data_IF_395495189152
#
_entry.id   IF_395495189152
#
_cell.length_a   1.000
_cell.length_b   1.000
_cell.length_c   1.000
_cell.angle_alpha   90.00
_cell.angle_beta   90.00
_cell.angle_gamma   90.00
#
_symmetry.space_group_name_H-M   'P 1'
#
loop_
_entity.id
_entity.type
_entity.pdbx_description
1 polymer ?
#
# COMPACT_ATOMS: atom_id res chain seq x y z
N UNK A 1 14.15 0.24 6.05
CA UNK A 1 12.88 0.09 6.96
C UNK A 1 12.32 0.57 8.52
N UNK A 2 13.12 0.94 9.26
CA UNK A 2 12.90 1.72 10.51
C UNK A 2 12.79 3.18 10.51
N UNK A 3 13.49 3.52 9.76
CA UNK A 3 13.56 5.61 9.22
C UNK A 3 11.82 5.39 8.89
N UNK A 4 11.40 4.73 7.79
CA UNK A 4 10.53 5.08 7.00
C UNK A 4 9.22 5.06 8.53
N UNK A 5 9.55 4.00 8.71
CA UNK A 5 8.52 3.82 10.17
C UNK A 5 8.24 4.57 11.13
N UNK A 6 9.48 5.28 11.37
CA UNK A 6 10.14 6.69 12.39
C UNK A 6 8.95 8.07 11.79
N UNK A 7 9.56 8.14 10.01
CA UNK A 7 9.07 8.78 9.18
C UNK A 7 7.43 9.21 9.65
N UNK A 8 6.25 7.70 9.27
CA UNK A 8 5.55 7.42 9.15
C UNK A 8 4.52 7.82 11.06
N UNK A 9 5.31 7.56 11.93
CA UNK A 9 5.25 7.48 12.70
C UNK A 9 4.51 8.75 13.52
N UNK A 10 5.99 10.11 12.68
CA UNK A 10 6.18 11.63 12.97
C UNK A 10 5.08 12.12 12.35
N UNK A 11 4.85 11.83 11.02
CA UNK A 11 3.46 12.17 10.30
C UNK A 11 2.00 11.66 10.95
N UNK A 12 2.03 10.91 11.74
CA UNK A 12 0.71 11.03 12.32
C UNK A 12 0.77 11.65 13.62
N UNK A 13 1.82 11.83 14.17
CA UNK A 13 2.11 12.51 15.35
C UNK A 13 1.93 14.37 15.36
N UNK A 14 2.23 14.37 14.00
CA UNK A 14 2.55 15.76 13.86
C UNK A 14 0.89 16.61 13.10
N UNK A 15 0.46 15.31 12.10
CA UNK A 15 -1.26 15.02 12.02
C UNK A 15 -2.30 15.71 13.35
N UNK A 16 -1.98 14.95 14.05
CA UNK A 16 -2.63 14.71 15.11
C UNK A 16 -2.98 15.56 15.81
N UNK A 17 -1.71 16.29 15.98
CA UNK A 17 -1.01 17.60 17.03
C UNK A 17 -1.59 18.65 16.50
N UNK A 18 -1.50 18.94 14.82
CA UNK A 18 -1.41 20.21 14.11
C UNK A 18 -3.54 19.86 14.18
N UNK A 19 -4.35 21.23 14.66
CA UNK A 19 -5.50 20.94 14.16
C UNK A 19 -5.44 21.23 12.81
N UNK A 20 -5.35 20.78 11.29
CA UNK A 20 -5.47 21.53 10.29
C UNK A 20 -6.74 21.62 10.11
N UNK A 21 -6.96 23.28 9.54
CA UNK A 21 -7.87 24.15 9.17
C UNK A 21 -8.81 22.93 7.64
N UNK A 22 -10.37 23.26 7.52
CA UNK A 22 -10.39 22.10 6.92
C UNK A 22 -10.42 22.38 5.26
N UNK A 23 -10.13 23.46 5.24
CA UNK A 23 -9.39 24.10 3.93
C UNK A 23 -8.10 23.01 3.65
N UNK A 24 -7.56 22.63 4.32
CA UNK A 24 -5.28 21.96 3.68
C UNK A 24 -6.35 20.25 3.55
N UNK A 25 -7.06 19.53 3.52
CA UNK A 25 -7.50 18.26 3.61
C UNK A 25 -7.91 17.82 2.18
N UNK A 26 -8.25 19.11 1.17
CA UNK A 26 -8.52 18.52 -0.16
C UNK A 26 -7.10 18.84 -0.72
N UNK A 27 -6.44 19.64 -0.87
CA UNK A 27 -5.06 20.20 -0.83
C UNK A 27 -3.86 18.98 -0.82
N UNK A 28 -4.22 18.36 -0.04
CA UNK A 28 -3.34 17.68 0.79
C UNK A 28 -3.70 16.11 -0.21
N UNK A 29 -4.81 15.61 -0.39
CA UNK A 29 -5.58 14.74 -1.08
C UNK A 29 -5.05 14.75 -2.76
N UNK A 30 -4.72 15.94 -3.10
CA UNK A 30 -4.36 16.22 -4.41
C UNK A 30 -2.70 16.41 -4.48
N UNK A 31 -1.88 16.49 -3.16
CA UNK A 31 -0.88 16.33 -3.54
C UNK A 31 -0.42 15.07 -3.36
N UNK A 32 -0.84 14.06 -2.18
CA UNK A 32 -0.98 12.48 -2.14
C UNK A 32 -1.11 11.86 -3.65
N UNK A 33 -2.23 12.12 -3.90
CA UNK A 33 -2.61 11.66 -5.34
C UNK A 33 -1.80 11.72 -6.51
N UNK A 34 -0.93 13.58 -6.43
CA UNK A 34 0.31 13.69 -7.75
C UNK A 34 1.46 12.93 -7.71
N UNK A 35 1.58 12.91 -6.34
CA UNK A 35 2.65 12.15 -5.88
C UNK A 35 2.76 10.42 -5.81
N UNK A 36 2.02 9.99 -5.60
CA UNK A 36 1.45 8.52 -6.64
C UNK A 36 1.97 8.26 -7.69
N UNK A 37 1.28 9.03 -8.08
CA UNK A 37 1.24 8.93 -9.59
C UNK A 37 2.64 9.28 -10.17
N UNK A 38 3.42 10.54 -9.24
CA UNK A 38 4.57 10.67 -9.79
C UNK A 38 5.87 9.42 -9.79
N UNK A 39 5.61 8.99 -8.44
CA UNK A 39 6.20 8.20 -7.75
C UNK A 39 6.15 6.78 -8.94
N UNK A 40 4.82 6.63 -8.96
CA UNK A 40 3.88 5.14 -10.30
C UNK A 40 5.07 5.05 -11.47
N UNK A 41 4.89 6.83 -11.89
CA UNK A 41 5.75 7.15 -13.39
C UNK A 41 7.60 6.93 -13.24
N UNK A 42 8.14 7.58 -12.36
CA UNK A 42 9.43 6.93 -11.86
C UNK A 42 9.69 5.39 -11.69
N UNK A 43 8.98 4.86 -10.82
CA UNK A 43 8.94 3.37 -10.87
C UNK A 43 9.06 2.63 -11.79
N UNK A 44 7.93 2.87 -12.58
CA UNK A 44 7.59 2.30 -13.91
C UNK A 44 8.60 2.95 -15.34
N UNK A 45 9.28 3.81 -15.30
CA UNK A 45 10.26 3.66 -15.92
C UNK A 45 11.54 3.24 -15.54
N UNK A 46 11.89 3.13 -14.33
CA UNK A 46 13.18 2.41 -13.52
C UNK A 46 13.23 0.84 -13.65
N UNK A 47 12.00 0.35 -13.46
CA UNK A 47 11.84 -1.28 -14.01
C UNK A 47 11.83 -1.56 -15.09
N UNK A 48 11.24 -0.62 -15.80
CA UNK A 48 10.92 -0.39 -17.62
C UNK A 48 12.29 -0.70 -18.85
N UNK A 49 13.43 0.21 -17.60
CA UNK A 49 15.07 0.22 -18.57
C UNK A 49 15.42 -0.97 -17.85
N UNK A 50 15.01 -1.88 -16.88
CA UNK A 50 16.02 -2.98 -16.41
C UNK A 50 15.78 -4.20 -17.14
N UNK A 51 16.90 -4.65 -18.13
CA UNK A 51 16.81 -5.58 -19.01
C UNK A 51 17.09 -6.79 -18.53
N UNK A 52 16.89 -6.86 -16.62
CA UNK A 52 17.02 -8.40 -16.45
C UNK A 52 15.39 -8.47 -15.88
N UNK A 53 14.58 -7.54 -16.06
CA UNK A 53 12.86 -7.40 -15.57
C UNK A 53 12.72 -7.76 -17.28
N UNK A 54 12.72 -7.10 -18.21
CA UNK A 54 12.69 -7.69 -19.84
C UNK A 54 12.71 -9.05 -19.70
N UNK A 55 13.90 -9.72 -19.37
CA UNK A 55 13.74 -10.84 -20.60
C UNK A 55 13.35 -12.07 -19.40
N UNK A 56 13.13 -11.72 -17.92
CA UNK A 56 11.94 -12.54 -16.74
C UNK A 56 10.55 -11.85 -16.73
N UNK A 57 10.38 -10.96 -17.94
CA UNK A 57 8.68 -10.89 -17.83
C UNK A 57 7.97 -11.47 -17.44
N UNK A 58 7.60 -12.88 -18.33
CA UNK A 58 6.98 -13.96 -18.27
C UNK A 58 6.82 -14.41 -16.61
N UNK A 59 8.09 -14.90 -16.14
CA UNK A 59 8.29 -15.56 -14.67
C UNK A 59 7.92 -15.01 -14.08
N UNK A 60 8.21 -13.52 -13.64
CA UNK A 60 7.67 -12.11 -12.87
C UNK A 60 6.03 -12.06 -12.98
N UNK A 61 5.85 -11.99 -13.84
CA UNK A 61 4.51 -11.77 -14.32
C UNK A 61 3.39 -12.85 -13.68
N UNK A 62 3.42 -14.32 -14.18
CA UNK A 62 3.41 -15.49 -13.27
C UNK A 62 3.37 -15.42 -11.66
N UNK A 63 4.33 -14.98 -10.99
CA UNK A 63 5.00 -15.08 -9.73
C UNK A 63 3.96 -13.95 -9.07
N UNK A 64 4.05 -12.90 -9.91
CA UNK A 64 3.24 -11.23 -9.62
C UNK A 64 1.87 -11.75 -9.31
N UNK A 65 1.22 -12.48 -10.44
CA UNK A 65 0.08 -12.94 -10.15
C UNK A 65 -0.52 -14.15 -9.69
N UNK A 66 0.39 -15.28 -9.21
CA UNK A 66 0.41 -16.01 -7.66
C UNK A 66 0.49 -15.56 -6.87
N UNK A 67 1.52 -14.77 -6.16
CA UNK A 67 1.34 -13.86 -5.24
C UNK A 67 0.45 -13.10 -4.67
N UNK A 68 -0.10 -12.24 -5.95
CA UNK A 68 -1.89 -11.25 -5.69
C UNK A 68 -2.71 -12.30 -5.55
N UNK A 69 -2.73 -13.32 -6.13
CA UNK A 69 -3.88 -14.18 -5.24
C UNK A 69 -3.95 -14.64 -4.50
N UNK A 70 -2.53 -15.37 -4.43
CA UNK A 70 -2.19 -15.78 -2.36
C UNK A 70 -2.67 -14.70 -1.39
N UNK A 71 -2.56 -13.44 -1.85
CA UNK A 71 -2.29 -12.47 -0.61
C UNK A 71 -3.98 -12.28 -0.55
N UNK A 72 -4.85 -11.82 -1.76
CA UNK A 72 -5.93 -11.60 -1.29
C UNK A 72 -7.26 -12.63 -0.96
N UNK A 73 -6.66 -14.11 -1.07
CA UNK A 73 -7.52 -15.54 -0.49
C UNK A 73 -6.64 -15.51 0.86
N UNK A 74 -5.57 -15.20 0.81
CA UNK A 74 -5.08 -14.94 2.74
C UNK A 74 -5.81 -13.81 3.51
N UNK A 75 -6.15 -12.71 2.59
CA UNK A 75 -6.80 -11.47 3.52
C UNK A 75 -8.09 -12.07 3.53
N UNK A 76 -8.73 -12.48 2.66
CA UNK A 76 -10.30 -13.48 2.93
C UNK A 76 -10.44 -14.71 3.70
N UNK A 77 -9.04 -15.13 4.35
CA UNK A 77 -9.36 -16.51 4.73
C UNK A 77 -9.27 -15.83 6.11
N UNK A 78 -8.51 -14.88 6.73
CA UNK A 78 -7.79 -14.18 7.80
C UNK A 78 -9.47 -13.57 8.50
N UNK A 79 -9.60 -12.36 7.52
CA UNK A 79 -11.11 -11.86 7.69
C UNK A 79 -12.40 -12.69 8.28
N UNK A 80 -12.43 -13.66 7.41
CA UNK A 80 -13.30 -15.14 7.26
C UNK A 80 -13.10 -15.71 8.75
N UNK A 81 -12.29 -16.02 8.93
CA UNK A 81 -11.54 -16.94 10.34
C UNK A 81 -12.27 -15.50 11.35
N UNK A 82 -11.56 -14.73 11.51
CA UNK A 82 -11.82 -13.63 12.69
C UNK A 82 -13.47 -13.16 12.84
N UNK A 83 -14.12 -13.28 11.78
CA UNK A 83 -15.28 -12.64 11.76
C UNK A 83 -16.24 -14.35 12.53
N UNK A 84 -15.80 -14.97 12.08
CA UNK A 84 -16.55 -16.40 12.63
C UNK A 84 -16.43 -16.46 14.20
N UNK A 85 -14.87 -16.03 14.48
CA UNK A 85 -14.30 -16.14 16.05
C UNK A 85 -14.90 -14.86 16.82
N UNK A 86 -15.57 -14.07 16.26
CA UNK A 86 -16.41 -12.72 17.07
C UNK A 86 -17.66 -12.74 17.40
N UNK A 87 -18.13 -13.72 16.20
CA UNK A 87 -19.55 -14.01 15.97
C UNK A 87 -20.09 -14.95 17.15
N UNK A 88 -18.78 -16.15 17.09
CA UNK A 88 -19.11 -17.15 17.88
C UNK A 88 -19.03 -17.19 19.59
N UNK A 89 -18.46 -16.06 20.22
CA UNK A 89 -18.19 -15.05 21.05
C UNK A 89 -19.52 -14.51 21.62
N UNK A 90 -20.38 -13.92 20.80
CA UNK A 90 -21.81 -13.44 21.75
C UNK A 90 -22.92 -14.50 21.27
N UNK A 91 -22.60 -15.63 21.03
CA UNK A 91 -23.78 -16.84 21.51
C UNK A 91 -23.31 -17.36 22.69
#
# INVERSE_FOLDING_TARGET
>A
MIWILLLFALGLVTGRLSRLPSNVWPVLDKITLTTVFLLLFISGTTVGKNDQVFERLLDLGLTALAVSWACVAGSILVAAGMYRWVLNREV
#
